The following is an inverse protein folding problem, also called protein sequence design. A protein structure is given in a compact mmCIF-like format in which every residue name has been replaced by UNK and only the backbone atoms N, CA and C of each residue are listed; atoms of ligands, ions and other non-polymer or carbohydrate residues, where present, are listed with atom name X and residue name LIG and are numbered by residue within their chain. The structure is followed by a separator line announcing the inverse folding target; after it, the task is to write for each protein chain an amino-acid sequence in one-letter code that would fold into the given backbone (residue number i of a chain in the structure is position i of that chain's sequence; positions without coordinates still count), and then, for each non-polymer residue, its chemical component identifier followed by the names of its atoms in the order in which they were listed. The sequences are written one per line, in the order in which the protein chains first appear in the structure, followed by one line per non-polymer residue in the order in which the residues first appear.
data_IF_603010905580
#
_entry.id   IF_603010905580
#
_cell.length_a   1.000
_cell.length_b   1.000
_cell.length_c   1.000
_cell.angle_alpha   90.00
_cell.angle_beta   90.00
_cell.angle_gamma   90.00
#
_symmetry.space_group_name_H-M   'P 1'
#
loop_
_entity.id
_entity.type
_entity.pdbx_description
1 polymer ?
#
# COMPACT_ATOMS: atom_id res chain seq x y z
N UNK A 1 -18.31 -1.10 5.30
CA UNK A 1 -17.19 -2.51 5.73
C UNK A 1 -16.41 -1.25 4.98
N UNK A 2 -15.19 -0.55 5.38
CA UNK A 2 -13.93 0.15 4.64
C UNK A 2 -13.12 -1.01 4.64
N UNK A 3 -12.61 -1.70 3.60
CA UNK A 3 -11.71 -2.50 2.92
C UNK A 3 -10.86 -1.71 2.02
N UNK A 4 -9.42 -1.53 2.91
CA UNK A 4 -8.32 -0.80 1.98
C UNK A 4 -7.47 -2.08 1.10
N UNK A 5 -8.28 -1.99 -0.38
CA UNK A 5 -7.49 -2.90 -1.10
C UNK A 5 -6.35 -2.29 -1.17
N UNK A 6 -5.16 -3.14 -0.94
CA UNK A 6 -3.71 -2.68 -1.35
C UNK A 6 -3.43 -3.41 -2.98
N UNK A 7 -4.24 -3.93 -3.81
CA UNK A 7 -4.62 -4.52 -4.64
C UNK A 7 -3.23 -5.68 -4.86
N UNK A 8 -2.85 -6.54 -3.72
CA UNK A 8 -1.93 -7.21 -3.23
C UNK A 8 -2.12 -8.36 -3.75
N UNK A 9 -3.36 -8.57 -5.02
CA UNK A 9 -3.48 -9.67 -5.55
C UNK A 9 -2.74 -10.02 -6.98
N UNK A 10 -2.24 -8.91 -7.28
CA UNK A 10 -1.11 -9.14 -8.07
C UNK A 10 -0.34 -7.54 -8.02
N UNK A 11 0.71 -8.68 -7.78
CA UNK A 11 2.08 -7.84 -7.45
C UNK A 11 2.83 -7.13 -8.38
N UNK A 12 2.31 -6.88 -9.97
CA UNK A 12 2.64 -6.10 -11.13
C UNK A 12 1.40 -5.29 -10.37
N UNK A 13 0.09 -5.04 -10.25
CA UNK A 13 -0.88 -4.42 -10.18
C UNK A 13 -1.07 -3.21 -8.83
N UNK A 14 -0.34 -3.51 -7.59
CA UNK A 14 0.22 -3.52 -6.41
C UNK A 14 0.65 -2.11 -6.21
N UNK A 15 0.46 -1.07 -6.45
CA UNK A 15 0.65 0.22 -6.09
C UNK A 15 1.75 0.56 -4.99
N UNK A 16 1.58 -0.55 -3.95
CA UNK A 16 2.26 -0.53 -3.00
C UNK A 16 3.43 -1.57 -2.50
N UNK A 17 3.69 -2.81 -3.51
CA UNK A 17 4.36 -3.64 -3.81
C UNK A 17 5.75 -3.04 -5.24
N UNK A 18 5.52 -1.87 -5.62
CA UNK A 18 6.26 -1.37 -6.63
C UNK A 18 7.49 -0.73 -5.89
N UNK A 19 7.61 -0.73 -4.90
CA UNK A 19 8.50 -0.18 -3.65
C UNK A 19 9.91 -0.99 -3.18
N UNK A 20 9.45 -2.20 -3.51
CA UNK A 20 10.21 -3.74 -3.62
C UNK A 20 11.28 -3.72 -4.09
N UNK A 21 12.46 -4.09 -4.03
CA UNK A 21 13.20 -5.16 -5.06
C UNK A 21 12.89 -6.14 -6.11
N UNK A 22 12.23 -7.00 -4.77
CA UNK A 22 11.49 -8.14 -5.25
C UNK A 22 9.72 -7.93 -5.07
N UNK A 23 9.20 -7.28 -5.84
CA UNK A 23 7.51 -7.66 -5.86
C UNK A 23 6.98 -8.80 -5.31
N UNK A 24 7.49 -10.47 -5.75
CA UNK A 24 7.04 -11.54 -6.06
C UNK A 24 7.29 -12.11 -4.09
N UNK A 25 8.10 -11.46 -3.27
CA UNK A 25 7.88 -11.64 -2.19
C UNK A 25 6.77 -12.14 -1.43
N UNK A 26 5.63 -11.17 -2.14
CA UNK A 26 4.50 -11.21 -1.69
C UNK A 26 3.51 -11.66 -2.32
N UNK A 27 3.32 -12.98 -3.28
CA UNK A 27 2.94 -13.47 -4.53
C UNK A 27 1.78 -14.40 -3.35
N UNK A 28 0.74 -13.62 -4.03
CA UNK A 28 -0.91 -14.55 -3.42
C UNK A 28 -1.16 -16.27 -4.05
N UNK A 29 -1.10 -16.72 -3.30
CA UNK A 29 -1.85 -18.53 -3.54
C UNK A 29 -2.91 -18.53 -3.00
N UNK A 30 -4.33 -19.08 -3.35
CA UNK A 30 -5.25 -19.17 -2.61
C UNK A 30 -6.40 -18.32 -1.71
N UNK A 31 -5.98 -16.69 -2.14
CA UNK A 31 -5.29 -15.88 -0.77
C UNK A 31 -4.96 -15.94 0.46
N UNK A 32 -3.97 -16.49 0.63
CA UNK A 32 -2.87 -16.47 1.18
C UNK A 32 -1.61 -15.87 0.71
N UNK A 33 -0.95 -15.25 1.48
CA UNK A 33 -0.01 -14.81 1.49
C UNK A 33 1.71 -15.71 2.83
N UNK A 34 2.98 -16.09 1.54
CA UNK A 34 3.99 -16.93 2.31
C UNK A 34 4.37 -15.62 3.45
N UNK A 35 4.70 -16.38 4.47
CA UNK A 35 5.33 -15.47 5.07
C UNK A 35 7.03 -15.17 5.19
N UNK A 36 7.59 -14.23 4.35
CA UNK A 36 9.27 -13.87 4.57
C UNK A 36 9.51 -14.74 5.57
N UNK A 37 11.18 -15.22 4.94
CA UNK A 37 11.72 -16.30 6.22
C UNK A 37 13.18 -15.24 6.00
N UNK A 38 13.43 -14.15 5.42
CA UNK A 38 15.00 -13.43 5.20
C UNK A 38 15.13 -12.82 7.11
N UNK A 39 16.11 -12.19 6.64
CA UNK A 39 16.28 -11.35 7.89
C UNK A 39 15.53 -10.35 8.76
N UNK A 40 15.47 -9.85 9.07
CA UNK A 40 14.75 -8.85 9.56
C UNK A 40 13.04 -8.65 9.57
N UNK A 41 12.32 -8.17 8.59
CA UNK A 41 11.09 -7.91 7.48
C UNK A 41 11.09 -9.03 7.00
N UNK A 42 11.95 -9.47 6.40
CA UNK A 42 12.49 -9.80 5.01
C UNK A 42 11.89 -9.90 3.78
N UNK A 43 12.62 -8.41 3.46
CA UNK A 43 11.67 -7.58 2.31
C UNK A 43 12.99 -6.91 2.19
N UNK A 44 13.33 -6.29 0.49
CA UNK A 44 14.34 -5.29 0.03
C UNK A 44 13.55 -4.18 -0.74
N UNK A 45 13.72 -3.11 -0.24
CA UNK A 45 13.32 -1.92 -0.78
C UNK A 45 14.21 -1.38 -1.55
N UNK A 46 13.44 -1.05 -3.02
CA UNK A 46 13.79 0.40 -3.95
C UNK A 46 14.10 1.17 -3.54
N UNK A 47 14.66 1.69 -2.94
CA UNK A 47 15.22 3.56 -2.04
C UNK A 47 15.56 3.84 -3.27
N UNK A 48 15.95 3.81 -4.09
CA UNK A 48 15.64 5.06 -5.56
C UNK A 48 14.50 5.10 -5.72
N UNK A 49 13.28 4.49 -6.29
CA UNK A 49 12.15 4.85 -6.42
C UNK A 49 11.47 5.30 -5.06
N UNK A 50 11.79 5.37 -4.22
CA UNK A 50 11.39 5.95 -2.55
C UNK A 50 11.75 7.08 -3.07
N UNK A 51 13.28 7.27 -3.21
CA UNK A 51 13.83 8.62 -3.00
C UNK A 51 12.94 9.44 -4.01
N UNK A 52 12.69 9.08 -5.57
CA UNK A 52 12.20 9.91 -6.63
C UNK A 52 10.92 10.17 -6.34
N UNK A 53 10.13 9.66 -5.50
CA UNK A 53 8.55 9.55 -5.50
C UNK A 53 8.66 10.24 -4.56
N UNK A 54 9.81 10.66 -3.55
CA UNK A 54 9.59 11.25 -1.88
C UNK A 54 9.78 12.72 -2.13
N UNK A 55 10.23 12.66 -3.93
CA UNK A 55 10.29 14.63 -4.31
C UNK A 55 8.96 15.23 -4.73
N UNK A 56 7.72 14.37 -4.86
CA UNK A 56 6.88 14.41 -5.32
C UNK A 56 6.00 15.40 -4.26
N UNK A 57 5.52 16.64 -4.91
CA UNK A 57 4.72 17.69 -4.06
C UNK A 57 2.99 16.99 -3.80
N UNK A 58 3.13 16.18 -2.93
CA UNK A 58 1.21 15.63 -2.44
C UNK A 58 0.47 16.59 -1.53
N UNK A 59 -0.36 17.14 -2.25
CA UNK A 59 -1.46 17.82 -1.48
C UNK A 59 -2.68 16.81 -0.32
N UNK A 60 -1.72 16.21 0.60
CA UNK A 60 -2.60 15.14 1.47
C UNK A 60 -3.44 15.74 2.26
N UNK A 61 -4.58 15.59 2.81
CA UNK A 61 -5.39 15.74 3.47
C UNK A 61 -6.15 14.62 3.72
N UNK A 62 -6.49 14.65 4.80
CA UNK A 62 -7.55 13.65 5.66
C UNK A 62 -9.38 14.20 4.89
N UNK A 63 -9.78 13.53 4.08
CA UNK A 63 -11.17 13.69 3.93
C UNK A 63 -11.93 13.77 4.55
N UNK A 64 -13.07 14.65 4.63
CA UNK A 64 -14.16 14.69 5.39
C UNK A 64 -15.49 15.04 5.21
N UNK A 65 -16.31 13.44 5.56
CA UNK A 65 -17.19 13.38 5.74
C UNK A 65 -18.39 14.35 6.19
N UNK A 66 -18.87 14.62 5.55
CA UNK A 66 -20.34 15.04 5.88
C UNK A 66 -21.64 14.18 6.02
N UNK A 67 -22.53 14.27 6.73
CA UNK A 67 -23.97 13.47 6.71
C UNK A 67 -24.98 14.41 5.99
N UNK A 68 -25.91 14.06 5.25
CA UNK A 68 -27.09 15.20 4.59
C UNK A 68 -27.95 16.55 5.28
N UNK A 69 -27.54 16.41 6.43
CA UNK A 69 -27.80 17.22 7.49
C UNK A 69 -26.47 18.30 7.62
N UNK A 70 -25.36 18.16 7.31
CA UNK A 70 -24.42 18.84 7.21
C UNK A 70 -23.51 18.35 8.84
N UNK A 71 -24.06 17.82 9.08
CA UNK A 71 -23.05 17.09 10.30
C UNK A 71 -21.48 16.39 10.30
N UNK A 72 -20.38 16.52 10.70
CA UNK A 72 -19.42 15.76 10.26
C UNK A 72 -19.79 14.31 10.91
N UNK A 73 -19.38 13.86 9.83
CA UNK A 73 -19.17 11.92 10.19
C UNK A 73 -18.47 11.46 10.44
N UNK A 74 -18.03 10.13 11.46
CA UNK A 74 -17.05 9.84 11.29
C UNK A 74 -16.34 9.38 10.22
N UNK A 75 -14.93 8.49 10.46
CA UNK A 75 -14.57 7.94 9.56
C UNK A 75 -14.30 6.35 10.05
#
# INVERSE_FOLDING_TARGET
MQEQDLGLHDPSESSGLQYLDDPETFEFEGGYVARPTGPGLGIEVDEESVREQAKTNVNWYNPIWHHEDGGVAEW
#
